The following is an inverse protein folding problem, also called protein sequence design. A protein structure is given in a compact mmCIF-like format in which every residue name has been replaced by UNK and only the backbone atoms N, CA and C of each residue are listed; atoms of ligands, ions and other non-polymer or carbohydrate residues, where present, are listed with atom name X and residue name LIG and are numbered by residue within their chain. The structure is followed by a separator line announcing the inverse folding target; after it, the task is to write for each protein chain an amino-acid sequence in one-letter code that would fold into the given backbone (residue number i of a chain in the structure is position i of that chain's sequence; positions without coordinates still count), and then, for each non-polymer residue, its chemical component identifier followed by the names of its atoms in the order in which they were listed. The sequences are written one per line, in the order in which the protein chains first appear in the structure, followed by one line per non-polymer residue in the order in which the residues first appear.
data_IF_320844630558
#
_entry.id   IF_320844630558
#
_cell.length_a   1.000
_cell.length_b   1.000
_cell.length_c   1.000
_cell.angle_alpha   90.00
_cell.angle_beta   90.00
_cell.angle_gamma   90.00
#
_symmetry.space_group_name_H-M   'P 1'
#
loop_
_entity.id
_entity.type
_entity.pdbx_description
1 polymer ?
#
# COMPACT_ATOMS: atom_id res chain seq x y z
N UNK A 1 -36.87 8.07 50.25
CA UNK A 1 -35.60 7.38 49.95
C UNK A 1 -35.22 6.56 48.61
N UNK A 2 -36.99 6.30 47.79
CA UNK A 2 -37.29 5.59 46.58
C UNK A 2 -36.89 6.66 45.43
N UNK A 3 -37.35 7.82 45.27
CA UNK A 3 -37.18 8.89 45.02
C UNK A 3 -35.70 9.48 44.50
N UNK A 4 -34.67 9.62 45.92
CA UNK A 4 -33.46 9.91 45.54
C UNK A 4 -32.64 9.11 44.92
N UNK A 5 -33.25 7.63 45.10
CA UNK A 5 -32.66 6.30 44.04
C UNK A 5 -32.45 6.66 42.78
N UNK A 6 -33.94 6.89 42.61
CA UNK A 6 -34.44 7.18 40.76
C UNK A 6 -33.49 8.41 40.17
N UNK A 7 -33.52 9.31 41.02
CA UNK A 7 -32.22 10.17 40.74
C UNK A 7 -31.25 10.24 40.77
N UNK A 8 -30.57 9.26 41.46
CA UNK A 8 -29.04 8.70 41.70
C UNK A 8 -28.93 7.93 40.12
N UNK A 9 -29.96 7.03 39.74
CA UNK A 9 -29.64 6.04 38.17
C UNK A 9 -29.83 7.03 37.20
N UNK A 10 -30.74 7.97 37.40
CA UNK A 10 -31.08 8.41 35.70
C UNK A 10 -29.19 9.10 35.55
N UNK A 11 -29.21 9.79 36.99
CA UNK A 11 -27.76 11.11 36.85
C UNK A 11 -26.80 9.74 36.22
N UNK A 12 -26.19 8.83 36.71
CA UNK A 12 -26.36 7.66 36.95
C UNK A 12 -25.60 7.59 35.33
N UNK A 13 -27.10 7.06 34.55
CA UNK A 13 -27.26 6.72 33.02
C UNK A 13 -26.97 7.86 32.64
N UNK A 14 -27.26 8.99 32.64
CA UNK A 14 -26.97 10.61 32.06
C UNK A 14 -25.47 10.32 31.63
N UNK A 15 -25.12 10.16 32.67
CA UNK A 15 -23.29 10.34 32.44
C UNK A 15 -22.68 9.35 32.01
N UNK A 16 -23.40 8.00 31.91
CA UNK A 16 -22.83 6.99 30.92
C UNK A 16 -22.71 7.01 29.47
N UNK A 17 -24.09 8.00 29.49
CA UNK A 17 -24.08 7.85 27.75
C UNK A 17 -23.27 9.15 26.77
N UNK A 18 -23.03 10.14 28.67
CA UNK A 18 -22.35 11.17 28.17
C UNK A 18 -20.36 10.51 27.62
N UNK A 19 -20.49 9.54 28.68
CA UNK A 19 -18.99 8.76 28.55
C UNK A 19 -18.88 7.84 27.41
N UNK A 20 -19.44 7.43 26.20
CA UNK A 20 -19.82 6.83 25.24
C UNK A 20 -19.43 7.49 24.46
N UNK A 21 -17.62 7.83 24.34
CA UNK A 21 -16.98 8.63 23.65
C UNK A 21 -17.90 8.46 22.36
N UNK A 22 -18.08 9.44 21.79
CA UNK A 22 -18.33 9.62 20.30
C UNK A 22 -16.97 9.01 19.72
N UNK A 23 -17.43 7.56 18.72
CA UNK A 23 -16.10 7.07 17.94
C UNK A 23 -16.17 7.90 16.96
N UNK A 24 -14.66 8.96 16.92
CA UNK A 24 -14.98 10.13 15.54
C UNK A 24 -14.56 9.44 14.60
N UNK A 25 -15.12 8.85 13.73
CA UNK A 25 -15.03 8.34 12.91
C UNK A 25 -13.47 9.36 12.27
N UNK A 26 -12.77 8.52 11.74
CA UNK A 26 -11.41 8.76 11.23
C UNK A 26 -12.06 10.05 9.57
N UNK A 27 -11.81 10.84 9.31
CA UNK A 27 -12.25 11.44 8.74
C UNK A 27 -11.01 11.52 7.57
N UNK A 28 -11.32 10.25 6.14
CA UNK A 28 -10.89 10.15 4.98
C UNK A 28 -10.89 10.82 4.37
N UNK A 29 -11.61 12.34 4.48
CA UNK A 29 -11.86 13.27 3.32
C UNK A 29 -10.59 13.79 2.84
N UNK A 30 -9.35 13.70 3.68
CA UNK A 30 -8.44 14.37 2.90
C UNK A 30 -7.63 13.20 2.26
N UNK A 31 -7.51 11.46 2.24
CA UNK A 31 -6.74 10.68 1.88
C UNK A 31 -7.02 10.14 0.64
N UNK A 32 -6.00 10.07 -0.49
CA UNK A 32 -6.62 9.77 -2.22
C UNK A 32 -5.00 8.45 -2.00
N UNK A 33 -6.37 7.73 -2.45
CA UNK A 33 -5.23 5.89 -2.81
C UNK A 33 -5.37 6.37 -4.25
N UNK A 34 -3.92 6.11 -4.63
CA UNK A 34 -3.52 5.96 -6.18
C UNK A 34 -2.74 4.68 -6.28
N UNK A 35 -3.36 3.89 -7.01
CA UNK A 35 -2.90 2.28 -7.21
C UNK A 35 -2.68 2.20 -8.57
N UNK A 36 -1.65 1.17 -9.18
CA UNK A 36 -1.37 0.89 -10.25
C UNK A 36 -1.42 -1.13 -10.32
N UNK A 37 -1.46 -1.35 -10.94
CA UNK A 37 -1.26 -3.05 -11.34
C UNK A 37 -0.98 -3.24 -13.13
N UNK A 38 -0.19 -4.45 -12.78
CA UNK A 38 -0.33 -5.42 -14.11
C UNK A 38 0.71 -4.05 -14.95
N UNK A 39 1.68 -3.62 -14.62
CA UNK A 39 2.17 -2.21 -15.38
C UNK A 39 2.84 -2.52 -16.67
N UNK A 40 3.79 -3.82 -15.83
CA UNK A 40 4.62 -4.55 -17.37
C UNK A 40 5.87 -4.02 -17.84
N UNK A 41 6.73 -2.70 -16.38
CA UNK A 41 7.31 -2.03 -16.78
C UNK A 41 7.51 -0.12 -17.04
N UNK A 42 5.77 -0.31 -17.43
CA UNK A 42 5.33 1.26 -17.76
C UNK A 42 5.62 1.89 -19.35
N UNK A 43 5.78 0.85 -19.82
CA UNK A 43 6.34 1.27 -21.18
C UNK A 43 5.35 1.01 -22.53
N UNK A 44 3.59 1.31 -21.79
CA UNK A 44 2.96 0.68 -23.30
C UNK A 44 2.21 2.33 -23.58
N UNK A 45 3.04 2.87 -24.03
CA UNK A 45 2.56 4.71 -24.55
C UNK A 45 1.20 4.03 -26.05
N UNK A 46 1.98 3.20 -26.63
CA UNK A 46 0.96 2.93 -27.96
C UNK A 46 -0.60 2.49 -27.56
N UNK A 47 -0.55 1.78 -26.45
CA UNK A 47 -1.68 1.71 -26.20
C UNK A 47 -2.75 2.27 -25.19
N UNK A 48 -2.45 3.67 -25.25
CA UNK A 48 -3.20 4.54 -24.27
C UNK A 48 -2.97 4.21 -22.84
N UNK A 49 -1.92 3.84 -22.29
CA UNK A 49 -1.82 3.04 -20.72
C UNK A 49 -0.58 4.61 -20.33
N UNK A 50 -0.60 4.90 -19.52
CA UNK A 50 -0.01 5.90 -18.40
C UNK A 50 0.95 5.57 -17.93
N UNK A 51 2.40 6.15 -18.44
CA UNK A 51 3.38 5.92 -17.97
C UNK A 51 4.11 6.29 -16.57
N UNK A 52 4.68 5.76 -16.12
CA UNK A 52 5.42 5.88 -14.70
C UNK A 52 5.50 7.38 -14.30
N UNK A 53 5.31 8.78 -15.56
CA UNK A 53 5.65 10.06 -15.69
C UNK A 53 4.16 10.44 -15.54
N UNK A 54 3.09 9.98 -15.45
CA UNK A 54 1.89 10.42 -15.10
C UNK A 54 1.13 9.93 -14.03
N UNK A 55 1.97 8.73 -13.47
CA UNK A 55 1.38 8.49 -12.32
C UNK A 55 2.52 9.52 -11.36
N UNK A 56 3.31 9.71 -11.08
CA UNK A 56 4.33 10.73 -10.50
C UNK A 56 3.44 12.05 -10.84
N UNK A 57 3.28 12.28 -11.74
CA UNK A 57 2.42 13.99 -12.00
C UNK A 57 0.79 13.71 -11.40
N UNK A 58 0.11 13.00 -11.51
CA UNK A 58 -0.84 12.46 -10.48
C UNK A 58 -0.82 12.74 -8.73
N UNK A 59 0.36 12.13 -8.75
CA UNK A 59 0.72 12.14 -7.36
C UNK A 59 1.12 13.23 -6.77
N UNK A 60 1.90 14.26 -7.79
CA UNK A 60 2.20 15.59 -7.08
C UNK A 60 0.82 16.51 -7.32
N UNK A 61 0.21 16.46 -7.91
CA UNK A 61 -1.05 17.07 -8.41
C UNK A 61 -1.73 16.89 -6.44
N UNK A 62 -2.36 15.89 -6.43
CA UNK A 62 -3.17 15.55 -4.85
C UNK A 62 -2.20 16.65 -3.72
N UNK A 63 -0.55 15.82 -3.78
CA UNK A 63 0.06 16.48 -2.54
C UNK A 63 -0.24 17.91 -2.73
N UNK A 64 -0.13 18.67 -3.96
CA UNK A 64 0.25 19.69 -3.85
C UNK A 64 -1.27 20.85 -3.67
N UNK A 65 -2.40 19.98 -3.57
CA UNK A 65 -3.90 20.49 -2.74
C UNK A 65 -4.09 19.99 -1.09
N UNK A 66 -2.45 20.02 -0.80
CA UNK A 66 -2.81 19.37 0.45
C UNK A 66 -3.31 17.99 0.90
N UNK A 67 -3.47 17.37 0.03
CA UNK A 67 -4.24 15.54 0.68
C UNK A 67 -3.06 14.56 0.63
N UNK A 68 -3.51 13.84 1.40
CA UNK A 68 -2.83 12.84 2.27
C UNK A 68 -2.67 11.84 1.17
N UNK A 69 -1.26 11.41 0.32
CA UNK A 69 -1.66 10.50 -0.88
C UNK A 69 -0.93 9.12 -0.29
N UNK A 70 -1.30 7.82 -0.46
CA UNK A 70 -0.96 6.72 -0.65
C UNK A 70 -0.84 6.13 -2.20
N UNK A 71 0.42 5.67 -2.30
CA UNK A 71 0.99 5.23 -3.85
C UNK A 71 1.17 4.17 -3.83
N UNK A 72 0.52 3.22 -4.41
CA UNK A 72 0.81 1.39 -3.83
C UNK A 72 0.52 0.70 -5.41
N UNK A 73 1.19 -0.15 -5.46
CA UNK A 73 1.43 -1.21 -6.73
C UNK A 73 0.71 -2.65 -6.10
N UNK A 74 0.03 -3.17 -7.44
CA UNK A 74 -0.12 -4.89 -6.70
C UNK A 74 0.35 -6.17 -7.42
N UNK A 75 1.54 -5.75 -7.77
CA UNK A 75 2.52 -6.62 -8.54
C UNK A 75 2.67 -6.32 -10.42
N UNK A 76 3.12 -7.45 -10.51
CA UNK A 76 3.19 -7.53 -12.05
C UNK A 76 4.08 -6.30 -13.05
N UNK A 77 5.28 -5.56 -11.97
CA UNK A 77 5.33 -4.31 -12.45
C UNK A 77 7.08 -4.46 -13.21
N UNK A 78 7.56 -5.68 -12.78
CA UNK A 78 9.11 -5.42 -13.07
C UNK A 78 9.60 -6.05 -14.34
N UNK A 79 8.73 -6.33 -15.28
CA UNK A 79 8.93 -7.21 -16.62
C UNK A 79 7.86 -7.01 -17.78
N UNK A 80 8.44 -7.75 -18.70
CA UNK A 80 7.59 -7.79 -20.14
C UNK A 80 7.54 -6.61 -21.12
N UNK A 81 8.47 -5.53 -20.35
CA UNK A 81 9.11 -4.50 -21.83
C UNK A 81 10.66 -4.50 -21.93
N UNK A 82 11.25 -3.81 -22.83
CA UNK A 82 12.28 -4.03 -23.55
C UNK A 82 13.51 -3.78 -22.27
N UNK A 83 13.04 -2.56 -22.37
CA UNK A 83 13.94 -1.70 -21.14
C UNK A 83 13.90 -2.49 -19.64
N UNK A 84 12.90 -2.99 -18.91
CA UNK A 84 12.77 -3.91 -17.88
C UNK A 84 13.16 -4.95 -17.58
N UNK A 85 13.25 -5.50 -19.21
CA UNK A 85 13.89 -6.90 -19.32
C UNK A 85 15.43 -6.59 -19.64
N UNK A 86 15.61 -5.69 -20.18
CA UNK A 86 17.18 -5.97 -20.44
C UNK A 86 17.86 -5.78 -18.87
N UNK A 87 17.29 -4.69 -18.02
CA UNK A 87 18.01 -4.24 -16.84
C UNK A 87 17.01 -5.40 -15.67
N UNK A 88 16.53 -6.19 -15.99
CA UNK A 88 15.79 -7.29 -15.11
C UNK A 88 15.59 -6.57 -13.93
N UNK A 89 14.37 -5.86 -14.27
CA UNK A 89 13.31 -4.79 -13.71
C UNK A 89 13.96 -3.72 -12.50
N UNK A 90 15.03 -3.96 -13.09
CA UNK A 90 16.27 -2.55 -11.95
C UNK A 90 15.48 -1.23 -12.56
N UNK A 91 15.63 -0.79 -13.83
CA UNK A 91 14.89 0.29 -14.48
C UNK A 91 13.13 0.29 -13.81
N UNK A 92 12.24 -0.64 -13.55
CA UNK A 92 11.36 -0.62 -12.85
C UNK A 92 11.00 0.30 -11.26
N UNK A 93 12.25 -0.81 -10.33
CA UNK A 93 12.28 -0.35 -9.34
C UNK A 93 12.74 1.42 -9.05
N UNK A 94 13.52 1.55 -10.50
CA UNK A 94 14.36 2.74 -10.38
C UNK A 94 12.87 4.01 -10.40
N UNK A 95 12.58 3.66 -11.64
CA UNK A 95 11.18 4.31 -11.81
C UNK A 95 10.13 4.39 -10.71
N UNK A 96 9.60 3.49 -10.42
CA UNK A 96 8.98 3.38 -9.39
C UNK A 96 9.58 4.66 -7.46
N UNK A 97 10.58 4.33 -7.50
CA UNK A 97 11.25 4.82 -6.39
C UNK A 97 11.64 6.29 -6.37
N UNK A 98 11.53 7.05 -7.99
CA UNK A 98 11.39 8.29 -8.16
C UNK A 98 9.86 9.05 -8.35
N UNK A 99 9.16 8.02 -8.95
CA UNK A 99 7.59 8.59 -8.56
C UNK A 99 6.76 8.29 -6.87
N UNK A 100 7.91 7.96 -6.07
CA UNK A 100 7.27 7.91 -4.63
C UNK A 100 6.18 6.83 -4.22
N UNK A 101 6.64 5.36 -4.55
CA UNK A 101 5.72 4.47 -4.52
C UNK A 101 5.38 4.24 -2.83
N UNK A 102 4.56 4.05 -2.00
CA UNK A 102 4.80 3.58 -0.46
C UNK A 102 4.64 2.14 -0.42
N UNK A 103 4.20 1.66 -1.23
CA UNK A 103 4.16 0.25 -1.12
C UNK A 103 4.25 -0.75 -2.42
N UNK A 104 4.43 -2.41 -2.56
CA UNK A 104 4.39 -2.97 -3.76
C UNK A 104 3.98 -4.36 -3.36
N UNK A 105 2.84 -4.90 -4.03
CA UNK A 105 2.63 -6.59 -3.86
C UNK A 105 3.60 -7.14 -4.87
N UNK A 106 3.67 -8.33 -4.30
CA UNK A 106 4.20 -9.55 -4.92
C UNK A 106 3.29 -10.32 -6.20
N UNK A 107 3.76 -9.80 -7.17
CA UNK A 107 2.60 -10.75 -8.21
C UNK A 107 3.51 -11.95 -8.85
N UNK A 108 3.43 -13.02 -9.89
CA UNK A 108 3.72 -14.11 -9.84
C UNK A 108 5.01 -14.02 -11.00
N UNK A 109 4.84 -12.49 -11.64
CA UNK A 109 6.18 -11.80 -12.50
C UNK A 109 6.97 -11.49 -11.89
N UNK A 110 7.24 -11.14 -10.73
CA UNK A 110 8.37 -11.08 -10.05
C UNK A 110 9.09 -11.87 -9.73
N UNK A 111 9.05 -12.97 -10.30
CA UNK A 111 9.88 -14.20 -10.01
C UNK A 111 10.11 -14.49 -11.15
N UNK A 112 9.52 -13.80 -12.46
CA UNK A 112 10.33 -14.37 -14.11
C UNK A 112 12.03 -14.50 -13.90
N UNK A 113 12.54 -13.32 -13.20
CA UNK A 113 14.14 -13.55 -13.39
C UNK A 113 15.02 -14.67 -12.19
N UNK A 114 14.17 -15.34 -11.77
CA UNK A 114 14.21 -15.91 -10.08
C UNK A 114 14.82 -15.23 -9.09
N UNK A 115 14.71 -15.90 -7.70
CA UNK A 115 14.73 -15.66 -6.97
C UNK A 115 15.98 -14.52 -6.27
N UNK A 116 17.15 -15.14 -6.73
CA UNK A 116 18.35 -14.20 -6.50
C UNK A 116 18.14 -12.41 -7.09
N UNK A 117 17.75 -12.24 -8.21
CA UNK A 117 17.22 -11.03 -9.20
C UNK A 117 16.18 -10.19 -8.31
N UNK A 118 15.24 -11.39 -8.12
CA UNK A 118 14.05 -10.24 -7.05
C UNK A 118 14.52 -10.12 -5.60
N UNK A 119 15.27 -10.77 -4.48
CA UNK A 119 16.42 -10.25 -3.87
C UNK A 119 16.97 -9.00 -4.04
N UNK A 120 17.28 -8.95 -5.07
CA UNK A 120 18.58 -7.54 -5.27
C UNK A 120 17.54 -6.40 -5.69
N UNK A 121 16.28 -6.42 -6.22
CA UNK A 121 15.01 -5.65 -6.62
C UNK A 121 14.80 -5.32 -5.21
N UNK A 122 13.96 -6.23 -4.36
CA UNK A 122 13.64 -6.11 -3.10
C UNK A 122 14.40 -5.13 -2.04
N UNK A 123 16.10 -5.14 -2.71
CA UNK A 123 17.46 -4.23 -1.81
C UNK A 123 17.19 -2.99 -2.13
N UNK A 124 16.58 -3.26 -3.73
CA UNK A 124 16.93 -1.60 -4.69
C UNK A 124 15.76 -0.48 -4.06
N UNK A 125 14.36 -1.23 -3.69
CA UNK A 125 13.23 -0.37 -3.59
C UNK A 125 13.30 0.29 -1.98
N UNK A 126 13.17 1.53 -2.13
CA UNK A 126 12.56 2.29 -1.31
C UNK A 126 11.44 2.04 -0.42
N UNK A 127 10.60 1.29 -0.92
CA UNK A 127 9.36 0.90 -0.22
C UNK A 127 9.31 -0.70 0.30
N UNK A 128 8.75 -0.82 1.11
CA UNK A 128 8.32 -2.18 1.27
C UNK A 128 7.61 -3.05 0.30
N UNK A 129 8.07 -4.48 -0.57
CA UNK A 129 7.41 -4.97 -0.84
C UNK A 129 6.55 -6.23 -0.15
N UNK A 130 5.37 -6.49 -0.36
CA UNK A 130 4.64 -7.21 0.55
C UNK A 130 4.27 -8.64 -0.10
N UNK A 131 4.01 -9.69 0.74
CA UNK A 131 3.66 -10.94 0.51
C UNK A 131 3.53 -11.47 1.54
N UNK A 132 2.61 -12.04 2.16
CA UNK A 132 2.27 -12.48 3.27
C UNK A 132 2.10 -14.07 3.19
N UNK A 133 2.52 -14.87 2.35
CA UNK A 133 2.08 -16.68 1.91
C UNK A 133 3.38 -16.87 0.91
N UNK A 134 4.40 -15.82 0.57
CA UNK A 134 5.51 -16.46 -0.08
C UNK A 134 6.73 -16.75 1.21
N UNK A 135 6.90 -18.03 1.23
CA UNK A 135 7.61 -18.63 2.14
C UNK A 135 8.93 -19.22 1.67
N UNK A 136 10.37 -18.75 1.93
CA UNK A 136 11.52 -19.51 2.21
C UNK A 136 11.75 -20.40 3.00
N UNK A 137 11.31 -21.89 1.94
CA UNK A 137 11.39 -22.93 2.28
C UNK A 137 12.87 -23.38 3.18
N UNK A 138 14.08 -22.74 3.02
CA UNK A 138 14.84 -22.98 3.99
C UNK A 138 15.01 -22.54 5.14
N UNK A 139 14.15 -21.37 5.26
CA UNK A 139 14.52 -21.05 6.51
C UNK A 139 12.97 -20.69 7.39
N UNK A 140 11.58 -21.19 6.38
CA UNK A 140 10.50 -21.03 6.83
C UNK A 140 10.36 -20.39 7.46
N UNK A 141 10.74 -18.97 6.70
CA UNK A 141 10.07 -17.62 6.68
C UNK A 141 9.50 -16.82 5.82
N UNK A 142 8.64 -15.92 5.34
CA UNK A 142 8.37 -15.04 4.75
C UNK A 142 9.78 -14.32 3.77
N UNK A 143 9.01 -14.50 2.40
CA UNK A 143 10.56 -13.90 1.38
C UNK A 143 10.83 -11.93 1.98
N UNK A 144 9.13 -11.45 1.87
CA UNK A 144 9.15 -10.10 2.45
C UNK A 144 8.42 -9.66 3.71
N UNK A 145 8.12 -8.85 4.07
CA UNK A 145 6.91 -8.32 5.09
C UNK A 145 5.75 -8.60 4.48
N UNK A 146 5.02 -9.33 5.46
CA UNK A 146 3.58 -9.66 5.47
C UNK A 146 2.58 -8.63 4.92
N UNK A 147 2.23 -7.60 5.89
CA UNK A 147 1.99 -6.14 5.90
C UNK A 147 3.02 -4.88 6.66
N UNK A 148 2.15 -4.27 5.61
CA UNK A 148 2.11 -2.72 6.35
C UNK A 148 1.59 -1.65 6.90
N UNK A 149 1.31 -1.02 8.04
CA UNK A 149 0.40 0.01 8.71
C UNK A 149 1.03 1.80 8.20
N UNK A 150 0.18 1.95 7.45
CA UNK A 150 0.42 3.54 7.35
C UNK A 150 -0.37 4.26 8.07
N UNK A 151 0.33 5.52 8.24
CA UNK A 151 -0.57 6.72 9.26
C UNK A 151 -0.71 7.65 8.42
N UNK A 152 -2.05 8.08 7.96
CA UNK A 152 -1.95 9.41 6.91
C UNK A 152 -3.15 10.24 7.56
N UNK A 153 -2.56 11.51 7.95
CA UNK A 153 -3.30 12.28 9.29
C UNK A 153 -3.69 11.08 10.66
N UNK A 154 -5.19 11.16 10.80
CA UNK A 154 -6.06 10.54 12.04
C UNK A 154 -5.99 8.70 11.35
N UNK A 155 -5.76 8.77 9.85
CA UNK A 155 -6.16 7.21 9.23
C UNK A 155 -4.60 6.20 9.39
N UNK A 156 -5.30 5.09 10.06
CA UNK A 156 -4.53 3.93 10.01
C UNK A 156 -4.78 3.16 8.56
N UNK A 157 -3.86 2.71 8.16
CA UNK A 157 -4.67 1.68 6.98
C UNK A 157 -3.56 0.90 7.24
N UNK A 158 -4.08 -0.78 7.18
CA UNK A 158 -3.08 -2.15 6.83
C UNK A 158 -3.67 -2.26 5.82
N UNK A 159 -2.26 -2.40 4.93
CA UNK A 159 -2.10 -3.33 3.24
C UNK A 159 -1.48 -4.81 3.94
N UNK A 160 -1.86 -5.65 3.51
CA UNK A 160 -1.39 -6.73 3.39
C UNK A 160 -1.81 -7.35 1.96
N UNK A 161 -1.09 -8.29 1.18
CA UNK A 161 -0.96 -9.00 0.40
C UNK A 161 -0.82 -10.49 0.05
N UNK A 162 -1.79 -11.12 -0.13
CA UNK A 162 -1.83 -12.91 -0.60
C UNK A 162 -1.92 -13.46 -1.48
N UNK A 163 -0.45 -13.72 -2.56
CA UNK A 163 -0.43 -14.11 -3.98
C UNK A 163 -1.39 -15.30 -3.77
N UNK A 164 -2.14 -15.07 -4.81
CA UNK A 164 -2.71 -16.92 -5.27
C UNK A 164 -1.72 -18.18 -5.76
N UNK A 165 -1.86 -18.89 -5.64
CA UNK A 165 -1.02 -19.64 -5.85
C UNK A 165 -0.79 -20.72 -7.61
N UNK A 166 0.04 -19.79 -8.07
CA UNK A 166 0.44 -20.28 -9.61
C UNK A 166 0.81 -21.82 -10.06
#
# INVERSE_FOLDING_TARGET
MEDIMKKKMAAFLAVSMLLCGQALAADFSNLVIIHTNDTHGFDRRAEGINGMATVSALRKHYLSQGKDVLLVDAGDAIQDNNLVNFSKGKSAIAFMNAAGYDAMALGNHEFDYGQDVLAERIREAKFPMLSANVIVEATNKPLTKDSVIYKKGDVKLSLIHISEPT
#
